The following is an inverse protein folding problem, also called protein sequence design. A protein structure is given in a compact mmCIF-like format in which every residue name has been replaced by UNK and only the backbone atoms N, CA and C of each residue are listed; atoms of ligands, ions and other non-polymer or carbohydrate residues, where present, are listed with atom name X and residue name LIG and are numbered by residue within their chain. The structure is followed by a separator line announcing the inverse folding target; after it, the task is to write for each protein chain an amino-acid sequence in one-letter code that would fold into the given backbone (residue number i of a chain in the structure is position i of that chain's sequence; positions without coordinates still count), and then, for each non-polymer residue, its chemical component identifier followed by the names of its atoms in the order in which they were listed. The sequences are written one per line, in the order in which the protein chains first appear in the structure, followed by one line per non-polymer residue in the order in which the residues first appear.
data_IF_232667202567
#
_entry.id   IF_232667202567
#
_cell.length_a   1.000
_cell.length_b   1.000
_cell.length_c   1.000
_cell.angle_alpha   90.00
_cell.angle_beta   90.00
_cell.angle_gamma   90.00
#
_symmetry.space_group_name_H-M   'P 1'
#
loop_
_entity.id
_entity.type
_entity.pdbx_description
1 polymer ?
#
# COMPACT_ATOMS: atom_id res chain seq x y z
N UNK A 1 -6.93 -1.29 11.64
CA UNK A 1 -6.98 -0.28 12.35
C UNK A 1 -7.46 0.63 11.63
N UNK A 2 -8.46 1.62 12.18
CA UNK A 2 -8.99 2.65 11.97
C UNK A 2 -8.48 4.11 12.43
N UNK A 3 -7.89 4.80 11.23
CA UNK A 3 -7.92 6.18 10.89
C UNK A 3 -9.19 7.06 11.60
N UNK A 4 -9.13 6.94 12.92
CA UNK A 4 -10.30 7.37 13.58
C UNK A 4 -10.03 9.17 13.81
N UNK A 5 -10.43 9.62 13.13
CA UNK A 5 -10.46 10.55 12.64
C UNK A 5 -9.54 11.57 11.33
N UNK A 6 -10.04 11.46 10.49
CA UNK A 6 -9.15 12.11 8.81
C UNK A 6 -9.29 14.24 9.16
N UNK A 7 -8.29 13.88 10.23
CA UNK A 7 -8.27 15.42 10.61
C UNK A 7 -7.63 16.49 9.48
N UNK A 8 -7.34 16.16 8.55
CA UNK A 8 -7.05 16.82 7.16
C UNK A 8 -8.54 17.37 6.60
N UNK A 9 -9.66 17.34 7.25
CA UNK A 9 -10.26 18.39 7.07
C UNK A 9 -10.03 19.79 7.56
N UNK A 10 -8.87 19.81 7.68
CA UNK A 10 -8.43 20.92 8.55
C UNK A 10 -7.16 21.55 7.73
N UNK A 11 -7.60 22.83 6.80
CA UNK A 11 -6.25 23.53 6.42
C UNK A 11 -4.93 22.98 6.35
N UNK A 12 -4.58 22.95 7.69
CA UNK A 12 -2.80 23.00 8.08
C UNK A 12 -2.51 21.51 8.64
N UNK A 13 -3.51 20.70 8.62
CA UNK A 13 -3.56 19.21 9.36
C UNK A 13 -3.74 18.18 7.96
N UNK A 14 -3.99 18.92 6.25
CA UNK A 14 -3.93 17.81 5.37
C UNK A 14 -2.93 17.20 4.80
N UNK A 15 -1.79 17.73 5.00
CA UNK A 15 -0.02 17.42 4.79
C UNK A 15 -0.10 16.28 5.36
N UNK A 16 0.15 16.50 6.98
CA UNK A 16 1.00 15.54 8.08
C UNK A 16 -0.41 14.08 7.74
N UNK A 17 -1.53 14.39 7.66
CA UNK A 17 -2.80 13.29 7.22
C UNK A 17 -2.27 12.42 5.87
N UNK A 18 -1.47 13.29 4.90
CA UNK A 18 -1.52 12.16 3.56
C UNK A 18 0.03 12.04 4.03
N UNK A 19 0.52 12.47 4.36
CA UNK A 19 1.96 11.35 5.14
C UNK A 19 1.81 10.18 5.80
N UNK A 20 0.93 10.37 7.22
CA UNK A 20 0.54 9.59 8.24
C UNK A 20 -0.08 8.28 7.16
N UNK A 21 -0.97 8.85 5.83
CA UNK A 21 -1.47 7.58 5.51
C UNK A 21 -0.25 6.58 4.70
N UNK A 22 0.61 7.43 3.69
CA UNK A 22 1.62 6.38 3.03
C UNK A 22 2.72 5.83 4.10
N UNK A 23 2.70 6.63 4.80
CA UNK A 23 3.41 5.75 6.30
C UNK A 23 2.69 4.36 6.63
N UNK A 24 1.45 4.41 6.82
CA UNK A 24 0.73 3.12 7.40
C UNK A 24 0.65 2.59 6.12
N UNK A 25 0.77 2.69 4.87
CA UNK A 25 0.51 1.74 3.88
C UNK A 25 1.80 1.36 3.95
N UNK A 26 2.95 1.51 3.86
CA UNK A 26 4.65 1.25 3.56
C UNK A 26 4.73 0.46 4.86
N UNK A 27 4.25 1.14 6.29
CA UNK A 27 4.55 0.11 7.11
C UNK A 27 3.50 -1.34 6.85
N UNK A 28 2.41 -1.36 6.39
CA UNK A 28 2.04 -2.40 5.75
C UNK A 28 2.44 -3.31 4.82
N UNK A 29 2.91 -2.59 4.25
CA UNK A 29 4.21 -3.13 3.05
C UNK A 29 5.17 -3.88 3.82
N UNK A 30 5.54 -3.34 4.57
CA UNK A 30 7.12 -3.71 5.19
C UNK A 30 7.10 -5.29 6.37
N UNK A 31 5.64 -5.33 6.78
CA UNK A 31 4.81 -6.20 7.35
C UNK A 31 4.90 -7.34 6.25
N UNK A 32 4.09 -7.32 5.44
CA UNK A 32 3.96 -7.94 4.86
C UNK A 32 5.46 -8.81 4.06
N UNK A 33 6.33 -7.76 3.65
CA UNK A 33 7.64 -8.39 2.74
C UNK A 33 8.54 -9.26 4.37
N UNK A 34 7.98 -8.77 5.68
CA UNK A 34 9.10 -9.35 6.29
C UNK A 34 8.36 -10.92 7.05
N UNK A 35 7.00 -11.10 6.69
CA UNK A 35 6.35 -12.56 6.65
C UNK A 35 7.40 -13.71 5.21
N UNK A 36 7.18 -12.62 4.51
CA UNK A 36 7.79 -13.47 3.44
C UNK A 36 9.24 -13.78 3.25
N UNK A 37 10.13 -12.78 4.00
CA UNK A 37 11.27 -12.91 3.99
C UNK A 37 11.99 -13.80 4.94
N UNK A 38 11.22 -14.31 5.92
CA UNK A 38 11.02 -15.24 6.82
C UNK A 38 10.61 -16.53 6.09
N UNK A 39 10.07 -16.71 5.54
CA UNK A 39 9.65 -17.93 4.41
C UNK A 39 11.04 -17.99 3.46
N UNK A 40 10.95 -17.05 2.82
CA UNK A 40 11.98 -16.92 1.63
C UNK A 40 13.59 -17.74 2.75
N UNK A 41 14.08 -17.40 3.85
CA UNK A 41 15.14 -17.60 4.20
C UNK A 41 15.54 -19.50 4.94
N UNK A 42 14.16 -19.41 5.44
CA UNK A 42 13.37 -20.81 5.79
C UNK A 42 13.34 -21.30 4.66
N UNK A 43 12.73 -21.15 3.39
CA UNK A 43 12.82 -22.42 2.46
C UNK A 43 14.09 -22.28 1.85
N UNK A 44 15.23 -21.45 1.74
CA UNK A 44 16.61 -21.00 1.44
C UNK A 44 17.31 -22.84 2.29
N UNK A 45 17.07 -22.46 3.27
CA UNK A 45 17.76 -23.05 4.22
C UNK A 45 17.45 -25.08 4.14
N UNK A 46 15.95 -24.69 3.71
CA UNK A 46 15.33 -26.00 3.40
C UNK A 46 15.44 -26.98 2.62
N UNK A 47 16.11 -26.17 1.51
CA UNK A 47 16.46 -26.48 -0.41
C UNK A 47 15.41 -26.62 -1.02
N UNK A 48 14.03 -25.86 -0.61
CA UNK A 48 12.25 -25.70 -1.26
C UNK A 48 12.84 -24.44 -2.32
N UNK A 49 14.30 -24.34 -3.01
CA UNK A 49 14.10 -23.46 -4.22
C UNK A 49 13.49 -22.41 -4.36
N UNK A 50 12.15 -23.45 -5.14
CA UNK A 50 11.07 -22.56 -5.89
C UNK A 50 9.74 -22.01 -4.70
N UNK A 51 9.70 -22.34 -3.56
CA UNK A 51 9.51 -21.33 -3.10
C UNK A 51 10.09 -20.14 -2.32
N UNK A 52 11.36 -20.66 -1.91
CA UNK A 52 11.93 -19.48 -1.93
C UNK A 52 12.28 -18.43 -3.29
N UNK A 53 12.39 -18.97 -4.45
CA UNK A 53 12.43 -17.88 -5.85
C UNK A 53 10.94 -16.63 -5.59
N UNK A 54 9.78 -17.81 -5.38
CA UNK A 54 8.38 -17.08 -5.60
C UNK A 54 8.17 -16.07 -4.18
N UNK A 55 8.69 -16.06 -2.99
CA UNK A 55 8.27 -15.58 -2.12
C UNK A 55 9.76 -13.97 -2.05
N UNK A 56 10.65 -14.40 -2.40
CA UNK A 56 11.70 -13.78 -2.94
C UNK A 56 11.04 -12.31 -4.30
N UNK A 57 10.33 -12.84 -5.00
CA UNK A 57 9.54 -12.41 -6.10
C UNK A 57 8.29 -11.33 -5.64
N UNK A 58 7.72 -11.93 -4.62
CA UNK A 58 6.63 -11.31 -4.24
C UNK A 58 7.26 -9.75 -3.26
N UNK A 59 8.40 -10.27 -2.36
CA UNK A 59 9.30 -9.16 -1.52
C UNK A 59 9.44 -7.81 -2.49
N UNK A 60 10.14 -8.37 -4.07
CA UNK A 60 10.68 -7.42 -4.63
C UNK A 60 9.14 -6.39 -5.77
N UNK A 61 7.92 -7.12 -5.14
CA UNK A 61 6.50 -6.33 -5.52
C UNK A 61 6.81 -5.47 -4.46
N UNK A 62 6.97 -5.75 -3.00
CA UNK A 62 6.25 -5.23 -2.33
C UNK A 62 7.35 -3.66 -2.44
N UNK A 63 8.65 -3.77 -2.42
CA UNK A 63 9.65 -3.21 -2.30
C UNK A 63 9.56 -1.76 -3.59
N UNK A 64 8.93 -2.56 -4.98
CA UNK A 64 8.18 -1.15 -5.88
C UNK A 64 7.04 -0.71 -5.14
N UNK A 65 6.27 -1.40 -4.63
CA UNK A 65 5.13 -0.90 -4.24
C UNK A 65 5.48 0.87 -2.94
N UNK A 66 6.54 -0.07 -1.98
CA UNK A 66 6.97 1.26 -1.24
C UNK A 66 7.64 2.15 -1.96
N UNK A 67 8.30 1.99 -2.75
CA UNK A 67 9.04 3.20 -3.63
C UNK A 67 8.20 3.85 -4.60
N UNK A 68 7.52 3.69 -5.01
CA UNK A 68 6.30 3.58 -5.61
C UNK A 68 5.40 5.01 -4.38
N UNK A 69 4.94 5.02 -3.47
CA UNK A 69 4.33 5.57 -2.57
C UNK A 69 5.38 6.47 -2.02
N UNK A 70 6.59 6.22 -1.89
CA UNK A 70 7.56 7.30 -1.35
C UNK A 70 7.81 8.31 -2.48
N UNK A 71 7.96 8.12 -3.77
CA UNK A 71 7.92 8.99 -4.90
C UNK A 71 6.52 9.44 -4.98
N UNK A 72 5.43 9.28 -4.47
CA UNK A 72 3.81 9.98 -4.74
C UNK A 72 4.21 11.37 -4.28
N UNK A 73 3.61 12.37 -5.46
CA UNK A 73 3.61 13.16 -5.36
C UNK A 73 2.37 13.65 -4.02
N UNK A 74 2.56 14.50 -2.98
CA UNK A 74 2.08 15.68 -2.19
C UNK A 74 0.90 16.15 -3.28
N UNK A 75 -0.33 16.14 -3.65
CA UNK A 75 -1.28 16.48 -3.72
C UNK A 75 -1.25 18.40 -3.67
N UNK A 76 -0.43 18.61 -2.45
CA UNK A 76 -0.58 19.84 -1.89
C UNK A 76 0.64 20.73 -2.32
N UNK A 77 1.32 20.67 -3.13
CA UNK A 77 2.62 21.33 -3.34
C UNK A 77 2.14 22.73 -3.82
N UNK A 78 1.17 23.57 -3.14
CA UNK A 78 1.44 25.16 -3.14
C UNK A 78 2.40 26.06 -2.71
N UNK A 79 2.93 26.90 -3.50
CA UNK A 79 3.65 28.35 -2.84
C UNK A 79 2.46 29.00 -1.83
N UNK A 80 2.66 29.16 -1.04
CA UNK A 80 2.16 30.48 -0.09
C UNK A 80 1.09 31.64 -0.90
N UNK A 81 1.65 31.92 -1.71
CA UNK A 81 0.98 32.88 -2.84
C UNK A 81 0.18 32.56 -4.43
N UNK A 82 -0.06 31.22 -4.27
CA UNK A 82 -0.87 30.84 -5.16
C UNK A 82 -2.49 31.06 -4.54
N UNK A 83 -3.25 31.94 -5.41
CA UNK A 83 -4.90 32.35 -4.92
C UNK A 83 -5.71 31.26 -5.56
N UNK A 84 -5.63 29.73 -5.54
CA UNK A 84 -6.30 28.38 -5.57
C UNK A 84 -6.69 28.39 -4.63
N UNK A 85 -8.30 28.41 -4.76
CA UNK A 85 -9.41 27.65 -3.69
C UNK A 85 -8.37 26.19 -3.11
N UNK A 86 -8.90 26.27 -1.86
CA UNK A 86 -8.84 24.90 -1.26
C UNK A 86 -9.72 23.73 -1.63
N UNK A 87 -8.91 22.52 -1.91
CA UNK A 87 -10.36 21.18 -2.58
C UNK A 87 -10.98 21.69 -1.77
N UNK A 88 -11.85 20.64 -3.05
CA UNK A 88 -13.40 21.19 -2.32
C UNK A 88 -13.56 19.67 -1.22
N UNK A 89 -14.55 19.83 -0.34
CA UNK A 89 -14.74 18.56 0.36
C UNK A 89 -15.11 17.70 -0.04
N UNK A 90 -16.17 17.62 -1.01
CA UNK A 90 -16.61 16.32 -2.38
C UNK A 90 -15.18 15.46 -2.86
N UNK A 91 -14.19 16.54 -3.18
CA UNK A 91 -12.76 15.90 -3.65
C UNK A 91 -12.19 14.70 -2.50
N UNK A 92 -12.15 15.45 -1.38
CA UNK A 92 -10.96 15.28 -0.14
C UNK A 92 -11.99 14.00 0.44
N UNK A 93 -13.38 13.71 0.39
CA UNK A 93 -14.36 12.62 0.88
C UNK A 93 -14.09 11.35 -0.19
N UNK A 94 -13.38 11.48 -1.81
CA UNK A 94 -13.03 10.71 -2.21
C UNK A 94 -11.61 10.47 -2.20
N UNK A 95 -10.91 11.10 -1.87
CA UNK A 95 -9.18 10.64 -1.61
C UNK A 95 -9.12 10.14 -0.17
N UNK A 96 -9.96 10.65 0.72
CA UNK A 96 -10.24 10.02 2.19
C UNK A 96 -10.74 8.11 1.68
N UNK A 97 -11.57 7.99 1.08
CA UNK A 97 -12.09 6.73 0.74
C UNK A 97 -11.23 5.76 -0.03
N UNK A 98 -10.78 6.27 -1.11
CA UNK A 98 -9.88 5.51 -1.75
C UNK A 98 -8.04 5.49 -0.95
N UNK A 99 -7.66 6.33 -0.29
CA UNK A 99 -6.60 5.98 0.83
C UNK A 99 -6.98 4.89 1.93
N UNK A 100 -8.62 5.13 2.47
CA UNK A 100 -8.85 3.97 2.89
C UNK A 100 -8.80 2.82 2.13
N UNK A 101 -9.82 2.40 1.60
CA UNK A 101 -9.43 1.10 0.38
C UNK A 101 -7.94 0.53 0.24
N UNK A 102 -7.32 1.43 0.24
CA UNK A 102 -5.76 1.12 0.20
C UNK A 102 -5.60 0.17 1.14
N UNK A 103 -5.37 1.17 2.43
CA UNK A 103 -5.25 0.26 3.92
C UNK A 103 -5.64 -0.59 3.97
N UNK A 104 -6.86 -1.09 3.70
CA UNK A 104 -7.71 -2.04 3.69
C UNK A 104 -7.08 -3.15 2.97
N UNK A 105 -7.05 -3.15 1.84
CA UNK A 105 -5.71 -3.89 0.48
C UNK A 105 -5.05 -4.39 1.28
N UNK A 106 -3.82 -3.62 1.85
CA UNK A 106 -2.56 -4.12 2.35
C UNK A 106 -2.54 -5.00 3.65
N UNK A 107 -4.02 -4.28 4.73
CA UNK A 107 -4.48 -5.07 5.33
C UNK A 107 -4.46 -6.69 5.26
N UNK A 108 -5.23 -6.76 4.26
CA UNK A 108 -5.37 -8.21 3.52
C UNK A 108 -4.10 -8.91 2.73
N UNK A 109 -3.60 -8.30 2.63
CA UNK A 109 -1.87 -8.41 1.89
C UNK A 109 -1.14 -9.00 3.23
N UNK A 110 -1.13 -8.53 4.05
CA UNK A 110 -0.30 -9.05 5.35
C UNK A 110 -1.21 -9.94 5.79
N UNK A 111 -2.05 -9.97 6.11
CA UNK A 111 -3.35 -11.52 6.39
C UNK A 111 -2.59 -12.41 5.48
N UNK A 112 -2.87 -12.46 4.07
CA UNK A 112 -2.16 -13.65 3.24
C UNK A 112 -0.36 -13.65 3.82
N UNK A 113 0.31 -12.28 3.81
CA UNK A 113 1.51 -12.96 4.09
C UNK A 113 1.87 -14.06 5.50
N UNK A 114 0.92 -13.53 6.49
CA UNK A 114 0.91 -14.29 7.87
C UNK A 114 0.52 -15.91 7.59
N UNK A 115 -0.54 -16.23 6.40
CA UNK A 115 -0.90 -17.30 5.96
C UNK A 115 0.31 -18.22 5.26
N UNK A 116 0.87 -17.49 4.69
CA UNK A 116 2.14 -17.95 3.77
C UNK A 116 3.09 -18.72 4.71
N UNK A 117 3.59 -17.90 5.85
CA UNK A 117 4.45 -17.96 6.98
C UNK A 117 3.82 -19.31 8.08
N UNK A 118 2.28 -19.41 8.28
CA UNK A 118 1.94 -20.45 9.05
C UNK A 118 1.92 -21.38 7.96
N UNK A 119 1.52 -21.73 6.94
CA UNK A 119 1.63 -22.41 5.93
C UNK A 119 2.96 -23.41 6.03
N UNK A 120 3.93 -22.48 5.68
CA UNK A 120 5.01 -22.85 5.56
C UNK A 120 5.41 -23.71 7.01
N UNK A 121 5.16 -23.34 7.75
CA UNK A 121 5.47 -23.83 9.31
C UNK A 121 4.30 -24.85 9.50
N UNK A 122 3.92 -25.19 8.91
CA UNK A 122 2.47 -26.31 9.50
C UNK A 122 2.65 -27.33 8.45
N UNK A 123 4.42 -27.61 7.93
CA UNK A 123 4.87 -28.32 6.35
C UNK A 123 3.02 -29.23 5.76
N UNK A 124 2.70 -27.79 5.22
CA UNK A 124 1.60 -27.60 4.22
C UNK A 124 2.30 -28.06 3.10
N UNK A 125 1.37 -28.52 2.15
CA UNK A 125 2.58 -28.69 0.90
C UNK A 125 3.01 -27.46 -0.03
N UNK A 126 3.87 -27.91 -0.40
CA UNK A 126 4.51 -26.78 -1.40
C UNK A 126 3.95 -25.93 -2.35
N UNK A 127 2.95 -26.93 -2.93
CA UNK A 127 1.85 -26.01 -4.05
C UNK A 127 0.95 -25.42 -3.25
N UNK A 128 0.49 -25.40 -2.48
CA UNK A 128 -0.54 -24.36 -1.36
C UNK A 128 0.12 -23.19 -1.03
N UNK A 129 1.33 -23.82 -0.43
CA UNK A 129 2.52 -22.35 -0.16
C UNK A 129 2.85 -21.64 -1.03
N UNK A 130 3.24 -21.58 -2.18
CA UNK A 130 3.34 -21.28 -3.38
C UNK A 130 2.06 -20.59 -3.97
N UNK A 131 0.97 -21.10 -3.73
CA UNK A 131 -0.78 -20.62 -3.98
C UNK A 131 -1.01 -19.84 -3.07
N UNK A 132 -0.48 -19.40 -1.57
CA UNK A 132 -0.67 -18.44 -0.95
C UNK A 132 0.26 -16.96 -1.45
N UNK A 133 1.82 -17.78 -1.77
CA UNK A 133 2.54 -16.07 -2.11
C UNK A 133 2.03 -15.73 -3.39
N UNK A 134 1.38 -16.57 -4.39
CA UNK A 134 1.02 -15.69 -5.60
C UNK A 134 -0.70 -15.17 -5.21
N UNK A 135 -1.09 -15.49 -4.50
CA UNK A 135 -2.38 -15.08 -3.82
C UNK A 135 -2.24 -13.59 -3.11
N UNK A 136 -0.56 -13.08 -2.48
CA UNK A 136 -0.11 -12.13 -1.67
C UNK A 136 0.46 -11.05 -2.71
N UNK A 137 1.00 -11.91 -4.02
CA UNK A 137 1.60 -10.97 -4.53
C UNK A 137 0.46 -10.25 -5.65
N UNK A 138 -0.56 -11.05 -6.07
CA UNK A 138 -1.57 -10.39 -7.08
C UNK A 138 -2.50 -8.94 -5.79
N UNK A 139 -2.26 -9.47 -4.53
CA UNK A 139 -2.99 -8.21 -3.71
C UNK A 139 -2.14 -6.81 -3.67
N UNK A 140 -0.43 -7.59 -3.72
CA UNK A 140 0.08 -6.23 -3.34
C UNK A 140 0.26 -5.67 -4.86
N UNK A 141 -0.37 -6.11 -5.68
CA UNK A 141 -0.21 -5.95 -7.30
C UNK A 141 -1.35 -4.94 -7.77
N UNK A 142 -2.34 -5.41 -7.13
CA UNK A 142 -3.73 -4.71 -7.18
C UNK A 142 -3.71 -3.70 -6.16
N UNK A 143 -2.99 -3.57 -4.94
CA UNK A 143 -2.96 -2.60 -4.35
C UNK A 143 -2.20 -1.38 -5.00
N UNK A 144 -0.70 -2.01 -5.31
CA UNK A 144 -0.20 -0.99 -6.15
C UNK A 144 -0.66 0.02 -7.14
N UNK A 145 -1.76 -0.75 -8.11
CA UNK A 145 -2.40 -0.26 -9.31
C UNK A 145 -3.55 0.50 -8.50
N UNK A 146 -4.39 0.13 -7.24
CA UNK A 146 -5.53 0.92 -7.04
C UNK A 146 -4.31 1.86 -6.47
N UNK A 147 -3.62 2.31 -6.18
CA UNK A 147 -2.71 3.57 -5.37
C UNK A 147 -2.23 4.38 -6.42
N UNK A 148 -1.78 4.26 -7.40
CA UNK A 148 -1.40 4.25 -8.55
C UNK A 148 -2.35 5.31 -9.75
N UNK A 149 -3.70 5.15 -9.48
CA UNK A 149 -4.99 5.75 -9.51
C UNK A 149 -5.24 7.15 -8.38
N UNK A 150 -4.54 6.87 -7.51
CA UNK A 150 -4.67 8.66 -6.13
C UNK A 150 -3.98 9.84 -7.40
N UNK A 151 -3.15 9.63 -8.04
CA UNK A 151 -3.11 10.73 -8.87
C UNK A 151 -4.02 11.24 -9.83
N UNK A 152 -4.49 10.54 -10.09
CA UNK A 152 -6.10 10.96 -11.02
C UNK A 152 -7.25 11.37 -10.00
N UNK A 153 -7.19 11.18 -8.66
CA UNK A 153 -8.40 12.08 -7.78
C UNK A 153 -7.51 13.26 -7.39
N UNK A 154 -6.52 13.72 -7.20
CA UNK A 154 -4.99 14.41 -6.94
C UNK A 154 -5.59 15.43 -8.14
N UNK A 155 -5.41 15.01 -9.24
CA UNK A 155 -5.20 16.00 -10.97
C UNK A 155 -6.64 16.56 -10.49
N UNK A 156 -7.37 15.81 -10.21
CA UNK A 156 -9.49 16.27 -9.87
C UNK A 156 -8.83 17.52 -9.06
N UNK A 157 -8.36 17.55 -7.83
CA UNK A 157 -8.35 18.62 -7.17
C UNK A 157 -7.47 19.81 -7.66
N UNK A 158 -6.47 19.71 -8.85
CA UNK A 158 -5.35 20.90 -9.50
C UNK A 158 -6.91 21.84 -10.63
N UNK A 159 -7.94 20.94 -10.82
CA UNK A 159 -8.55 21.81 -11.95
C UNK A 159 -8.99 22.75 -11.47
N UNK A 160 -8.93 23.88 -11.60
CA UNK A 160 -9.97 25.39 -11.87
C UNK A 160 -10.98 25.09 -12.48
N UNK A 161 -12.19 25.31 -11.97
CA UNK A 161 -13.59 25.39 -12.10
C UNK A 161 -13.33 26.84 -13.41
N UNK A 162 -13.37 26.16 -14.74
CA UNK A 162 -13.70 27.63 -15.52
C UNK A 162 -14.66 28.11 -15.45
N UNK A 163 -14.94 29.64 -15.13
CA UNK A 163 -16.09 30.59 -14.67
C UNK A 163 -16.81 30.62 -16.13
#
# INVERSE_FOLDING_TARGET
MVLSGYEGYTKGKRRDADLAIREEIKRCGTRARNHLLNVHDSSFRDKKIDIAKAAKACCNTIDQLIEDIDKSPSGMTHAFFSGQRSASISVLKKLIKHDHDVIDMMTKAVNISNSVEHAFSSDKTDNEVKSLIRQCDQMITSSRGYYSARATVLDGLRQKRKV
#
